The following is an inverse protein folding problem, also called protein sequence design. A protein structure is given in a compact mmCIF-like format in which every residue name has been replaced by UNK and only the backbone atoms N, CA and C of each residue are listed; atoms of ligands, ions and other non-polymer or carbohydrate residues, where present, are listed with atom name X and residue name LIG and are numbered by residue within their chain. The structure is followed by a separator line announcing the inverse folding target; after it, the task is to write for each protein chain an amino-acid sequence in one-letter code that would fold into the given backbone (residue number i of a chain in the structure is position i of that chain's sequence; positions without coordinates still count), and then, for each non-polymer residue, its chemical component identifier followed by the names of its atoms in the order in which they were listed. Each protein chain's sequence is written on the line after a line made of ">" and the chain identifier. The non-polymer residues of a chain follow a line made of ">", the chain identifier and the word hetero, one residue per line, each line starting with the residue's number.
data_IF_555098630186
#
_entry.id   IF_555098630186
#
_cell.length_a   1.000
_cell.length_b   1.000
_cell.length_c   1.000
_cell.angle_alpha   90.00
_cell.angle_beta   90.00
_cell.angle_gamma   90.00
#
_symmetry.space_group_name_H-M   'P 1'
#
loop_
_entity.id
_entity.type
_entity.pdbx_description
1 polymer ?
#
# COMPACT_ATOMS: atom_id res chain seq x y z
N UNK A 1 -31.03 4.10 0.80
CA UNK A 1 -30.56 4.49 -0.60
C UNK A 1 -29.52 2.63 -0.99
N UNK A 2 -29.22 3.24 -2.37
CA UNK A 2 -28.14 1.45 -2.87
C UNK A 2 -26.97 2.30 -3.37
N UNK A 3 -26.04 2.56 -2.79
CA UNK A 3 -24.79 3.65 -3.26
C UNK A 3 -24.05 2.95 -4.44
N UNK A 4 -24.20 3.63 -5.23
CA UNK A 4 -23.15 3.12 -6.45
C UNK A 4 -22.42 3.12 -6.79
N UNK A 5 -21.21 2.60 -5.64
CA UNK A 5 -19.63 3.23 -5.26
C UNK A 5 -18.60 1.88 -5.92
N UNK A 6 -18.85 1.46 -6.38
CA UNK A 6 -19.33 -0.11 -6.59
C UNK A 6 -17.62 -0.46 -6.54
N UNK A 7 -16.13 0.38 -6.83
CA UNK A 7 -14.75 -0.29 -7.41
C UNK A 7 -13.83 1.28 -7.12
N UNK A 8 -14.40 2.41 -6.97
CA UNK A 8 -13.34 3.44 -6.18
C UNK A 8 -13.40 4.14 -4.70
N UNK A 9 -14.79 3.98 -4.39
CA UNK A 9 -14.89 4.42 -2.91
C UNK A 9 -14.40 3.14 -2.17
N UNK A 10 -13.96 1.36 -2.24
CA UNK A 10 -13.34 0.97 -1.33
C UNK A 10 -11.91 1.20 -1.52
N UNK A 11 -10.78 1.36 -2.35
CA UNK A 11 -9.44 1.51 -1.76
C UNK A 11 -9.55 3.01 -1.17
N UNK A 12 -10.01 3.46 -1.08
CA UNK A 12 -9.97 5.35 -0.10
C UNK A 12 -10.50 4.63 1.29
N UNK A 13 -11.70 4.14 1.11
CA UNK A 13 -12.09 3.80 2.66
C UNK A 13 -11.11 2.68 3.12
N UNK A 14 -10.46 1.76 2.10
CA UNK A 14 -9.39 0.67 2.96
C UNK A 14 -8.46 1.63 3.01
N UNK A 15 -8.08 2.46 2.82
CA UNK A 15 -6.86 3.09 2.85
C UNK A 15 -7.09 4.07 3.90
N UNK A 16 -8.08 4.83 4.65
CA UNK A 16 -8.08 5.62 5.25
C UNK A 16 -8.74 5.02 6.66
N UNK A 17 -9.35 3.81 6.39
CA UNK A 17 -9.28 2.34 7.51
C UNK A 17 -7.78 2.47 7.92
N UNK A 18 -7.19 1.71 7.21
CA UNK A 18 -5.60 1.58 7.63
C UNK A 18 -5.33 2.70 8.20
N UNK A 19 -5.72 4.21 8.07
CA UNK A 19 -4.48 5.49 9.03
C UNK A 19 -5.46 5.50 10.25
N UNK A 20 -7.01 5.12 9.97
CA UNK A 20 -7.57 5.24 11.37
C UNK A 20 -7.13 3.86 12.80
N UNK A 21 -6.62 2.59 11.94
CA UNK A 21 -5.93 1.91 12.73
C UNK A 21 -4.55 1.44 13.31
N UNK A 22 -3.49 2.86 12.61
CA UNK A 22 -2.17 3.57 12.37
C UNK A 22 -2.66 4.69 14.39
N UNK A 23 -3.14 5.73 13.84
CA UNK A 23 -3.72 6.24 15.12
C UNK A 23 -4.41 5.70 16.13
N UNK A 24 -5.28 4.31 16.07
CA UNK A 24 -5.29 3.26 17.04
C UNK A 24 -4.31 2.75 17.92
N UNK A 25 -3.04 2.93 17.54
CA UNK A 25 -2.35 1.49 17.72
C UNK A 25 -2.60 0.10 17.35
N UNK A 26 -3.16 -0.48 16.06
CA UNK A 26 -3.26 -1.48 15.63
C UNK A 26 -3.07 -1.81 14.90
N UNK A 27 -1.83 -2.16 15.08
CA UNK A 27 -1.01 -2.50 13.75
C UNK A 27 -1.16 -3.92 12.19
N UNK A 28 -1.74 -4.78 13.23
CA UNK A 28 -2.47 -5.94 12.44
C UNK A 28 -3.48 -5.46 11.91
N UNK A 29 -4.42 -4.84 12.31
CA UNK A 29 -5.67 -4.47 11.78
C UNK A 29 -5.28 -3.02 10.59
N UNK A 30 -3.95 -2.29 10.61
CA UNK A 30 -3.87 -1.87 9.71
C UNK A 30 -3.06 -2.06 8.52
N UNK A 31 -2.40 -3.21 8.98
CA UNK A 31 -1.81 -4.33 7.78
C UNK A 31 -3.25 -4.95 6.79
N UNK A 32 -3.57 -5.52 7.16
CA UNK A 32 -5.07 -5.95 7.09
C UNK A 32 -5.26 -5.44 5.78
N UNK A 33 -5.75 -4.26 6.43
CA UNK A 33 -6.53 -2.86 5.92
C UNK A 33 -5.87 -2.68 4.04
N UNK A 34 -4.34 -2.86 4.84
CA UNK A 34 -3.15 -2.61 3.66
C UNK A 34 -3.35 -3.79 2.42
N UNK A 35 -3.32 -5.02 2.89
CA UNK A 35 -3.19 -6.01 2.09
C UNK A 35 -4.36 -6.25 1.36
N UNK A 36 -5.96 -5.91 1.93
CA UNK A 36 -6.93 -5.55 1.03
C UNK A 36 -6.79 -4.90 0.34
N UNK A 37 -5.90 -3.79 -0.07
CA UNK A 37 -5.72 -2.96 -1.29
C UNK A 37 -4.67 -3.99 -2.40
N UNK A 38 -3.84 -4.74 -1.97
CA UNK A 38 -3.45 -5.36 -2.93
C UNK A 38 -3.81 -5.75 -3.95
N UNK A 39 -5.31 -6.91 -3.74
CA UNK A 39 -6.08 -7.55 -4.25
C UNK A 39 -6.67 -6.04 -5.37
N UNK A 40 -7.12 -5.13 -4.73
CA UNK A 40 -8.06 -3.94 -5.13
C UNK A 40 -7.58 -3.72 -6.49
N UNK A 41 -8.55 -2.86 -7.27
CA UNK A 41 -8.86 -3.04 -9.28
C UNK A 41 -9.57 -1.62 -9.27
N UNK A 42 -8.90 -0.77 -9.84
CA UNK A 42 -7.61 -0.35 -10.34
C UNK A 42 -6.40 -0.39 -10.05
N UNK A 43 -5.07 -1.28 -10.35
CA UNK A 43 -3.94 -1.21 -9.74
C UNK A 43 -3.21 0.18 -10.25
N UNK A 44 -3.90 0.76 -11.43
CA UNK A 44 -3.28 2.29 -10.66
C UNK A 44 -3.62 3.55 -10.13
N UNK A 45 -4.85 2.81 -9.15
CA UNK A 45 -5.60 3.74 -7.91
C UNK A 45 -4.29 4.74 -7.15
N UNK A 46 -4.59 5.60 -6.55
CA UNK A 46 -3.37 6.30 -6.32
C UNK A 46 -4.03 6.37 -4.60
N UNK A 47 -4.93 5.68 -4.11
CA UNK A 47 -5.09 5.71 -2.74
C UNK A 47 -4.46 4.11 -2.58
N UNK A 48 -4.35 3.07 -3.52
CA UNK A 48 -4.09 1.48 -3.80
C UNK A 48 -2.86 1.58 -3.20
N UNK A 49 -1.48 2.78 -4.44
CA UNK A 49 -0.22 2.68 -4.74
C UNK A 49 0.08 3.05 -3.30
N UNK A 50 -1.00 4.47 -2.63
CA UNK A 50 -0.64 4.82 -1.36
C UNK A 50 -0.44 3.86 -0.44
N UNK A 51 -1.68 3.07 -0.25
CA UNK A 51 -1.64 2.24 0.52
C UNK A 51 -0.44 0.55 0.36
N UNK A 52 -0.15 0.87 -0.31
CA UNK A 52 1.13 -0.38 -0.90
C UNK A 52 2.39 0.18 -0.75
N UNK A 53 2.38 1.29 -0.35
CA UNK A 53 3.47 1.97 0.32
C UNK A 53 3.78 1.69 1.53
N UNK A 54 2.78 2.08 2.43
CA UNK A 54 2.41 1.66 3.88
C UNK A 54 2.43 0.38 4.26
N UNK A 55 1.66 -0.64 3.42
CA UNK A 55 2.23 -1.78 3.69
C UNK A 55 3.25 -2.11 3.52
N UNK A 56 4.28 -1.63 2.43
CA UNK A 56 5.72 -1.92 2.14
C UNK A 56 6.94 -1.16 3.45
N UNK A 57 6.37 -0.56 3.93
CA UNK A 57 7.10 0.29 5.31
C UNK A 57 6.63 -0.27 6.32
N UNK A 58 5.43 -1.20 6.40
CA UNK A 58 5.61 -1.90 7.67
C UNK A 58 6.05 -3.14 7.66
N UNK A 59 6.24 -4.02 6.75
CA UNK A 59 6.96 -5.37 6.07
C UNK A 59 8.46 -4.79 6.56
N UNK A 60 9.04 -3.19 6.13
CA UNK A 60 10.33 -3.24 6.96
C UNK A 60 10.32 -3.09 8.33
N UNK A 61 9.37 -2.65 8.84
CA UNK A 61 9.28 -2.65 10.49
C UNK A 61 9.31 -3.02 10.89
N UNK A 62 8.46 -4.69 10.43
CA UNK A 62 8.28 -6.23 10.69
C UNK A 62 9.50 -7.04 10.21
N UNK A 63 10.84 -6.23 9.99
CA UNK A 63 12.12 -6.93 9.09
C UNK A 63 11.47 -8.16 8.21
N UNK A 64 10.44 -8.31 7.73
CA UNK A 64 9.94 -8.60 6.24
C UNK A 64 10.19 -8.23 5.58
N UNK A 65 11.90 -7.84 4.78
CA UNK A 65 12.17 -6.81 3.59
C UNK A 65 11.94 -7.78 2.41
N UNK A 66 11.84 -8.97 2.63
CA UNK A 66 11.57 -9.66 1.33
C UNK A 66 9.93 -9.39 0.73
N UNK A 67 9.31 -9.24 1.68
CA UNK A 67 7.62 -8.85 0.83
C UNK A 67 7.30 -7.56 0.83
N UNK A 68 8.55 -6.72 1.30
CA UNK A 68 8.44 -5.19 1.15
C UNK A 68 9.03 -5.03 -0.21
N UNK A 69 9.52 -5.81 -0.16
CA UNK A 69 10.70 -5.22 -1.67
C UNK A 69 9.69 -5.74 -2.74
N UNK A 70 8.37 -6.98 -2.77
CA UNK A 70 7.76 -7.05 -3.60
C UNK A 70 6.87 -6.61 -3.90
N UNK A 71 5.90 -5.79 -2.76
CA UNK A 71 5.36 -4.91 -2.80
C UNK A 71 5.45 -3.86 -3.48
N UNK A 72 6.76 -2.99 -3.33
CA UNK A 72 7.57 -1.52 -3.71
C UNK A 72 7.61 -2.22 -5.52
N UNK A 73 7.90 -3.55 -6.10
CA UNK A 73 8.19 -3.95 -6.83
C UNK A 73 6.55 -3.89 -7.51
N UNK A 74 5.50 -4.34 -7.42
CA UNK A 74 4.34 -3.81 -7.61
C UNK A 74 3.68 -2.50 -8.08
N UNK A 75 4.39 -1.25 -6.83
CA UNK A 75 4.09 -0.04 -7.39
C UNK A 75 4.92 0.33 -8.62
N UNK A 76 6.25 0.00 -8.83
CA UNK A 76 6.91 0.06 -9.96
C UNK A 76 6.32 0.15 -11.20
N UNK A 77 5.86 -1.58 -10.99
CA UNK A 77 5.24 -1.88 -12.45
C UNK A 77 3.60 -1.47 -12.61
N UNK A 78 2.60 -1.21 -11.65
CA UNK A 78 1.42 -0.87 -11.99
C UNK A 78 1.52 0.52 -11.87
N UNK A 79 1.81 1.71 -11.25
CA UNK A 79 2.10 2.80 -11.07
C UNK A 79 2.37 3.79 -12.26
N UNK A 80 1.80 4.10 -12.96
CA UNK A 80 1.46 5.53 -14.00
C UNK A 80 2.43 6.76 -13.19
N UNK A 81 2.47 6.75 -12.20
CA UNK A 81 2.89 8.29 -11.32
C UNK A 81 4.33 7.84 -11.43
N UNK A 82 5.03 8.62 -11.78
CA UNK A 82 7.09 8.69 -11.59
C UNK A 82 7.38 8.73 -10.50
N UNK A 83 6.47 9.93 -9.72
CA UNK A 83 6.66 9.97 -8.60
C UNK A 83 6.99 8.83 -7.18
N UNK A 84 5.37 8.08 -7.52
CA UNK A 84 5.47 6.90 -6.81
C UNK A 84 6.63 5.51 -7.63
N UNK A 85 7.29 5.68 -8.58
CA UNK A 85 8.07 4.82 -9.11
C UNK A 85 9.30 5.05 -8.60
N UNK A 86 9.55 6.45 -8.63
CA UNK A 86 11.13 7.05 -7.78
C UNK A 86 11.53 6.32 -6.37
N UNK A 87 10.12 6.92 -5.90
CA UNK A 87 10.25 6.45 -4.40
C UNK A 87 10.42 4.98 -4.31
N UNK A 88 9.25 3.99 -4.80
CA UNK A 88 9.39 2.79 -4.61
C UNK A 88 10.33 2.12 -5.12
N UNK A 89 11.19 2.15 -5.89
CA UNK A 89 12.61 2.13 -6.47
C UNK A 89 14.06 2.75 -5.33
N UNK A 90 13.94 3.49 -4.96
CA UNK A 90 14.76 4.21 -3.41
C UNK A 90 14.47 3.37 -2.61
N UNK A 91 13.23 3.10 -2.03
CA UNK A 91 12.79 2.13 -1.00
C UNK A 91 13.48 0.71 -1.45
N UNK A 92 13.68 -0.12 -2.56
CA UNK A 92 13.95 -1.05 -2.61
C UNK A 92 15.72 -1.05 -3.00
N UNK A 93 16.24 0.19 -2.97
CA UNK A 93 17.51 0.11 -3.21
C UNK A 93 17.94 0.43 -1.62
N UNK A 94 17.65 0.85 -0.52
CA UNK A 94 18.11 0.85 0.48
C UNK A 94 17.60 -0.47 1.00
N UNK A 95 16.65 -1.16 1.00
CA UNK A 95 16.45 -2.29 1.46
C UNK A 95 17.23 -3.77 0.73
N UNK A 96 17.58 -3.44 -0.23
CA UNK A 96 18.95 -4.07 -1.17
C UNK A 96 20.37 -4.14 -0.38
N UNK A 97 20.46 -2.46 0.42
CA UNK A 97 21.88 -2.54 0.75
C UNK A 97 21.93 -2.67 2.74
N UNK A 98 20.74 -3.08 3.70
CA UNK A 98 20.80 -3.35 4.58
C UNK A 98 20.42 -4.63 4.63
#
# INVERSE_FOLDING_TARGET
>A
EKVPGGKREKGEAEFYAARCYDKLKMPKKQKEAYEALVNFVPRSDEYRLAGLMRLAEIYEAEGQIKKGLVVYGDIVKNSKNPDWVALAKERIKILNQK
#
